data_IF_736565796022
#
_entry.id   IF_736565796022
#
_cell.length_a   1.000
_cell.length_b   1.000
_cell.length_c   1.000
_cell.angle_alpha   90.00
_cell.angle_beta   90.00
_cell.angle_gamma   90.00
#
_symmetry.space_group_name_H-M   'P 1'
#
loop_
_entity.id
_entity.type
_entity.pdbx_description
1 polymer ?
#
# COMPACT_ATOMS: atom_id res chain seq x y z
N UNK A 1 6.08 12.37 -3.85
CA UNK A 1 5.09 12.78 -3.17
C UNK A 1 3.61 13.09 -3.92
N UNK A 2 2.91 12.13 -3.67
CA UNK A 2 1.27 12.43 -3.70
C UNK A 2 0.87 13.58 -4.22
N UNK A 3 -0.12 13.69 -5.14
CA UNK A 3 -0.74 15.09 -5.38
C UNK A 3 -1.81 14.67 -4.47
N UNK A 4 -2.13 15.88 -3.06
CA UNK A 4 -3.56 15.48 -3.17
C UNK A 4 -4.43 15.59 -3.38
N UNK A 5 -5.53 15.82 -2.95
CA UNK A 5 -6.88 16.06 -3.28
C UNK A 5 -7.16 17.15 -2.64
N UNK A 6 -8.26 17.38 -2.78
CA UNK A 6 -8.70 19.58 -2.27
C UNK A 6 -9.07 18.95 -1.17
N UNK A 7 -8.93 19.83 0.11
CA UNK A 7 -8.94 18.89 1.74
C UNK A 7 -8.24 17.54 2.04
N UNK A 8 -7.09 16.91 1.30
CA UNK A 8 -6.38 16.22 1.50
C UNK A 8 -5.56 16.39 2.71
N UNK A 9 -5.00 16.29 3.83
CA UNK A 9 -4.25 16.02 4.69
C UNK A 9 -3.09 15.39 4.90
N UNK A 10 -2.03 15.31 4.71
CA UNK A 10 -0.93 14.38 4.30
C UNK A 10 0.17 14.44 5.90
N UNK A 11 0.38 13.68 5.78
CA UNK A 11 1.29 13.00 6.95
C UNK A 11 1.95 11.95 6.13
N UNK A 12 3.77 11.99 6.36
CA UNK A 12 4.95 10.75 5.12
C UNK A 12 5.76 10.18 6.53
N UNK A 13 6.02 9.45 6.19
CA UNK A 13 7.02 8.37 6.79
C UNK A 13 8.10 8.12 5.84
N UNK A 14 9.44 8.53 5.95
CA UNK A 14 10.09 7.79 4.94
C UNK A 14 10.96 6.87 5.69
N UNK A 15 11.75 5.81 4.68
CA UNK A 15 12.70 4.53 5.46
C UNK A 15 11.55 3.57 5.72
N UNK A 16 10.83 3.21 4.86
CA UNK A 16 9.47 2.42 5.15
C UNK A 16 10.00 1.01 4.06
N UNK A 17 9.99 0.09 4.95
CA UNK A 17 9.86 -1.37 4.10
C UNK A 17 8.63 -1.38 3.97
N UNK A 18 8.20 -2.03 2.49
CA UNK A 18 7.08 -2.23 2.04
C UNK A 18 6.96 -3.60 1.01
N UNK A 19 5.82 -4.52 1.35
CA UNK A 19 5.85 -6.00 0.69
C UNK A 19 4.13 -5.57 0.39
N UNK A 20 4.37 -5.94 -0.88
CA UNK A 20 2.69 -6.31 -1.43
C UNK A 20 2.53 -7.52 -1.88
N UNK A 21 1.90 -8.11 -2.12
CA UNK A 21 1.47 -10.04 -2.55
C UNK A 21 0.39 -9.82 -4.16
N UNK A 22 0.25 -10.74 -4.84
CA UNK A 22 -0.43 -10.48 -6.02
C UNK A 22 -0.64 -9.11 -6.88
N UNK A 23 0.14 -8.86 -7.18
CA UNK A 23 0.47 -8.11 -7.82
C UNK A 23 0.35 -8.43 -9.52
N UNK A 24 0.02 -8.53 -10.49
CA UNK A 24 0.12 -9.33 -11.76
C UNK A 24 1.07 -8.21 -12.40
N UNK A 25 2.16 -9.43 -13.15
CA UNK A 25 3.38 -8.42 -13.88
C UNK A 25 4.42 -9.10 -13.26
N UNK A 26 4.40 -9.16 -11.73
CA UNK A 26 5.73 -9.31 -10.82
C UNK A 26 5.98 -11.05 -10.73
N UNK A 27 6.93 -11.03 -10.59
CA UNK A 27 7.75 -13.16 -10.24
C UNK A 27 7.13 -13.64 -8.83
N UNK A 28 5.77 -14.50 -8.73
CA UNK A 28 5.27 -15.09 -7.91
C UNK A 28 4.58 -13.90 -7.35
N UNK A 29 4.16 -12.52 -7.86
CA UNK A 29 3.09 -11.86 -7.48
C UNK A 29 3.34 -10.73 -6.24
N UNK A 30 4.29 -10.99 -5.88
CA UNK A 30 5.58 -10.69 -4.14
C UNK A 30 6.21 -9.38 -4.78
N UNK A 31 6.21 -8.46 -4.24
CA UNK A 31 6.96 -7.39 -4.74
C UNK A 31 7.03 -6.58 -2.88
N UNK A 32 8.19 -6.49 -2.50
CA UNK A 32 9.33 -5.78 -1.67
C UNK A 32 10.59 -4.40 -2.29
N UNK A 33 10.07 -3.70 -1.80
CA UNK A 33 10.75 -2.54 -1.72
C UNK A 33 10.65 -1.51 -0.54
N UNK A 34 11.73 -0.62 -0.45
CA UNK A 34 11.69 0.81 0.19
C UNK A 34 11.89 1.73 -0.31
N UNK A 35 10.50 2.80 0.30
CA UNK A 35 10.21 3.87 0.27
C UNK A 35 9.70 4.75 1.56
N UNK A 36 8.93 6.35 1.25
CA UNK A 36 8.21 6.75 1.64
C UNK A 36 6.90 6.04 1.80
N UNK A 37 6.00 6.17 2.72
CA UNK A 37 4.47 6.14 2.99
C UNK A 37 3.97 7.50 3.38
N UNK A 38 2.68 7.50 2.53
CA UNK A 38 2.07 8.94 2.82
C UNK A 38 0.70 8.39 3.39
N UNK A 39 0.52 8.75 4.92
CA UNK A 39 -1.05 8.53 4.94
C UNK A 39 -1.71 10.03 5.25
N UNK A 40 -2.86 10.19 4.91
CA UNK A 40 -3.50 10.71 4.55
C UNK A 40 -5.30 10.78 5.38
N UNK A 41 -6.03 11.21 5.28
CA UNK A 41 -7.75 10.76 6.11
C UNK A 41 -8.53 10.41 4.67
N UNK A 42 -7.82 9.93 3.72
CA UNK A 42 -9.00 9.34 2.94
C UNK A 42 -7.98 7.99 2.26
N UNK A 43 -6.83 7.84 2.30
CA UNK A 43 -5.74 7.01 1.92
C UNK A 43 -4.33 6.49 2.17
N UNK A 44 -3.80 6.02 2.09
CA UNK A 44 -2.18 5.41 2.20
C UNK A 44 -1.77 5.31 0.70
N UNK A 45 -0.63 5.84 0.29
CA UNK A 45 0.23 6.09 -0.55
C UNK A 45 1.19 5.51 0.00
N UNK A 46 2.06 4.41 -0.88
CA UNK A 46 3.29 4.02 -0.74
C UNK A 46 4.40 4.72 -2.00
N UNK A 47 5.23 5.23 -2.24
CA UNK A 47 6.04 5.70 -3.36
C UNK A 47 7.46 5.17 -2.99
N UNK A 48 7.68 3.99 -4.22
CA UNK A 48 9.53 3.47 -3.62
C UNK A 48 10.07 4.71 -3.83
N UNK A 49 10.90 4.50 -3.17
CA UNK A 49 12.55 5.64 -3.79
C UNK A 49 13.06 5.15 -5.29
N UNK A 50 13.15 3.87 -5.59
CA UNK A 50 13.29 3.64 -7.26
C UNK A 50 12.29 2.57 -7.37
N UNK A 51 12.43 2.74 -8.97
CA UNK A 51 10.87 2.23 -9.47
C UNK A 51 11.77 0.78 -9.51
N UNK A 52 11.05 -0.26 -9.21
CA UNK A 52 11.15 -1.80 -9.66
C UNK A 52 10.18 -2.24 -10.68
N UNK A 53 10.61 -2.32 -11.30
CA UNK A 53 9.64 -2.49 -12.60
C UNK A 53 9.06 -1.18 -13.32
N UNK A 54 8.07 -1.86 -13.36
CA UNK A 54 6.65 -0.97 -13.65
C UNK A 54 6.44 -0.08 -12.34
N UNK A 55 6.62 -0.73 -10.93
CA UNK A 55 5.98 0.06 -9.74
C UNK A 55 6.65 0.85 -9.36
N UNK A 56 6.20 1.75 -9.61
CA UNK A 56 6.83 3.23 -8.50
C UNK A 56 6.05 3.69 -7.64
N UNK A 57 4.71 3.43 -7.05
CA UNK A 57 3.67 4.13 -5.78
C UNK A 57 2.65 3.06 -6.34
N UNK A 58 1.96 2.90 -4.88
CA UNK A 58 1.08 1.91 -4.71
C UNK A 58 -0.51 2.75 -3.81
N UNK A 59 -1.16 3.10 -4.11
CA UNK A 59 -2.15 3.62 -3.46
C UNK A 59 -3.49 2.76 -3.16
N UNK A 60 -3.34 3.30 -1.94
CA UNK A 60 -4.62 2.10 -0.64
C UNK A 60 -5.45 3.12 -0.43
N UNK A 61 -6.60 3.20 -0.87
CA UNK A 61 -7.95 3.91 -0.48
C UNK A 61 -8.32 3.56 0.80
N UNK A 62 -8.69 3.97 2.27
CA UNK A 62 -8.34 3.55 3.57
C UNK A 62 -10.01 2.96 3.73
N UNK A 63 -11.28 2.93 2.79
CA UNK A 63 -12.53 2.22 3.14
C UNK A 63 -12.44 1.17 2.13
N UNK A 64 -10.92 0.48 1.29
CA UNK A 64 -10.65 -0.71 0.87
C UNK A 64 -9.87 -1.49 1.74
N UNK A 65 -9.25 -0.74 2.53
CA UNK A 65 -8.18 -1.67 3.32
C UNK A 65 -9.01 -2.43 4.52
N UNK A 66 -8.69 -3.40 5.05
CA UNK A 66 -9.58 -4.35 5.76
C UNK A 66 -8.44 -5.45 6.29
N UNK A 67 -9.05 -5.70 7.43
CA UNK A 67 -8.52 -7.17 8.38
C UNK A 67 -6.60 -6.68 9.08
N UNK A 68 -7.25 -5.30 9.12
CA UNK A 68 -5.36 -4.66 9.27
C UNK A 68 -5.51 -5.10 10.64
N UNK A 69 -3.54 -4.96 10.53
CA UNK A 69 -3.08 -5.66 12.25
C UNK A 69 -1.53 -4.25 12.15
N UNK A 70 -1.85 -4.07 13.46
CA UNK A 70 -0.99 -3.22 13.47
C UNK A 70 0.06 -3.95 14.95
N UNK A 71 1.16 -4.48 14.71
CA UNK A 71 2.45 -5.27 15.53
C UNK A 71 3.04 -3.95 16.03
N UNK A 72 2.89 -3.24 16.99
CA UNK A 72 4.10 -2.25 17.92
C UNK A 72 5.04 -3.19 18.62
N UNK A 73 5.97 -2.98 18.56
CA UNK A 73 6.76 -4.27 18.85
C UNK A 73 7.38 -3.46 20.22
N UNK A 74 7.87 -4.67 21.20
CA UNK A 74 8.98 -4.48 21.47
C UNK A 74 10.00 -4.32 20.81
N UNK A 75 11.06 -2.72 21.44
CA UNK A 75 12.06 -2.55 20.51
C UNK A 75 11.19 -1.18 19.21
N UNK A 76 10.76 -0.46 19.30
CA UNK A 76 10.27 0.70 18.73
C UNK A 76 9.64 0.66 16.80
N UNK A 77 10.25 -0.95 16.52
CA UNK A 77 9.73 -0.92 14.95
C UNK A 77 8.26 -1.18 14.25
N UNK A 78 7.63 -0.31 14.44
CA UNK A 78 5.88 -0.38 14.54
C UNK A 78 6.31 -0.98 12.62
N UNK A 79 4.95 -2.08 13.13
CA UNK A 79 4.39 -2.20 11.71
C UNK A 79 3.11 -2.42 11.78
N UNK A 80 2.55 -2.15 10.12
CA UNK A 80 1.07 -2.31 9.81
C UNK A 80 0.91 -3.00 8.65
N UNK A 81 0.41 -4.26 8.58
CA UNK A 81 -0.33 -4.68 7.88
C UNK A 81 -1.88 -5.28 7.67
N UNK A 82 -2.04 -5.97 6.27
CA UNK A 82 -3.35 -5.58 5.56
C UNK A 82 -4.02 -6.10 4.24
N UNK A 83 -5.14 -5.83 4.09
CA UNK A 83 -5.76 -6.33 2.86
C UNK A 83 -6.43 -5.08 2.57
N UNK A 84 -6.03 -5.12 0.73
CA UNK A 84 -6.31 -3.84 0.02
C UNK A 84 -7.40 -4.23 -0.94
N UNK A 85 -8.68 -4.16 -1.00
CA UNK A 85 -9.66 -4.53 -2.20
C UNK A 85 -9.22 -3.34 -3.50
N UNK A 86 -8.84 -4.39 -4.29
CA UNK A 86 -8.63 -3.82 -5.73
C UNK A 86 -10.08 -2.50 -6.24
N UNK A 87 -9.68 -1.75 -6.86
CA UNK A 87 -10.89 -0.41 -7.25
C UNK A 87 -11.09 -0.90 -8.78
N UNK A 88 -12.73 -1.94 -8.70
CA UNK A 88 -12.80 -1.99 -10.02
C UNK A 88 -13.87 -0.92 -10.56
N UNK A 89 -13.34 -0.63 -12.24
CA UNK A 89 -14.36 -0.34 -12.76
C UNK A 89 -15.93 -0.52 -12.61
N UNK A 90 -16.86 0.38 -12.50
CA UNK A 90 -18.09 0.35 -12.89
C UNK A 90 -18.56 -1.13 -13.92
N UNK A 91 -18.32 -1.09 -15.17
CA UNK A 91 -18.32 -1.54 -15.75
C UNK A 91 -17.41 -3.33 -16.30
N UNK A 92 -16.63 -3.66 -15.18
CA UNK A 92 -16.07 -4.71 -14.95
C UNK A 92 -16.56 -5.50 -14.15
N UNK A 93 -16.46 -6.94 -14.22
CA UNK A 93 -16.73 -8.36 -12.96
C UNK A 93 -15.99 -8.13 -12.25
N UNK A 94 -16.20 -8.25 -10.73
CA UNK A 94 -15.43 -8.40 -9.87
C UNK A 94 -14.67 -9.46 -9.78
N UNK A 95 -14.94 -10.69 -10.23
CA UNK A 95 -14.63 -12.02 -10.47
C UNK A 95 -12.95 -11.85 -11.06
N UNK A 96 -12.75 -10.76 -11.73
CA UNK A 96 -11.72 -11.16 -12.60
C UNK A 96 -10.48 -10.61 -12.05
N UNK A 97 -10.69 -9.72 -10.69
CA UNK A 97 -9.96 -9.19 -9.64
C UNK A 97 -10.36 -9.68 -8.59
N UNK A 98 -10.19 -11.14 -8.34
CA UNK A 98 -10.49 -11.78 -6.92
C UNK A 98 -9.60 -12.46 -6.17
N UNK A 99 -7.98 -10.82 -6.28
CA UNK A 99 -7.48 -11.47 -5.42
C UNK A 99 -7.49 -9.85 -4.35
N UNK A 100 -7.55 -10.44 -3.56
CA UNK A 100 -7.58 -9.15 -2.25
C UNK A 100 -5.33 -8.74 -2.07
N UNK A 101 -5.05 -7.85 -2.48
CA UNK A 101 -3.80 -7.31 -2.18
C UNK A 101 -3.48 -7.22 -0.89
N UNK A 102 -2.12 -7.89 -0.40
CA UNK A 102 -1.65 -8.30 0.74
C UNK A 102 -0.91 -7.03 1.20
N UNK A 103 -0.94 -6.08 2.09
CA UNK A 103 0.38 -5.37 2.27
C UNK A 103 0.61 -5.85 3.48
N UNK A 104 2.31 -5.10 3.64
CA UNK A 104 2.67 -5.61 4.82
C UNK A 104 4.18 -3.69 4.61
N UNK A 105 3.68 -2.89 5.93
CA UNK A 105 4.47 -1.95 6.09
C UNK A 105 4.99 -1.37 7.30
N UNK A 106 7.04 -1.54 7.22
CA UNK A 106 7.44 -1.64 8.37
C UNK A 106 8.22 -0.41 8.49
N UNK A 107 8.28 0.42 9.64
CA UNK A 107 8.76 1.64 9.86
C UNK A 107 10.58 1.21 11.09
N UNK A 108 11.32 1.33 10.17
CA UNK A 108 12.53 1.29 11.54
C UNK A 108 12.56 2.49 12.03
#
# INVERSE_FOLDING_TARGET
MPVPFVNEFVLARDGVEFEVDKIPGFNGGHLKTKGTIYLSNIRMVFVANKSVGNFTAFDMPLLYVHGEKFNQPIFSCNNISGHVEPIIPENQHRALYSLLQGFYSRGL
#
